data_IF_352384278205
#
_entry.id   IF_352384278205
#
_cell.length_a   1.000
_cell.length_b   1.000
_cell.length_c   1.000
_cell.angle_alpha   90.00
_cell.angle_beta   90.00
_cell.angle_gamma   90.00
#
_symmetry.space_group_name_H-M   'P 1'
#
loop_
_entity.id
_entity.type
_entity.pdbx_description
1 polymer ?
#
# COMPACT_ATOMS: atom_id res chain seq x y z
N UNK A 1 13.90 -17.51 -28.95
CA UNK A 1 13.46 -16.34 -29.33
C UNK A 1 13.99 -15.08 -29.23
N UNK A 2 14.44 -13.88 -29.85
CA UNK A 2 15.28 -12.84 -30.11
C UNK A 2 14.70 -11.88 -28.95
N UNK A 3 14.50 -11.83 -27.92
CA UNK A 3 13.33 -10.92 -27.22
C UNK A 3 13.89 -10.27 -25.95
N UNK A 4 13.71 -9.04 -25.82
CA UNK A 4 14.23 -8.61 -24.39
C UNK A 4 13.53 -9.03 -23.22
N UNK A 5 12.26 -9.47 -23.75
CA UNK A 5 10.93 -9.42 -23.02
C UNK A 5 10.23 -10.90 -23.05
N UNK A 6 10.14 -11.61 -21.83
CA UNK A 6 9.21 -12.79 -21.71
C UNK A 6 7.89 -12.92 -22.49
N UNK A 7 8.16 -13.95 -23.49
CA UNK A 7 7.16 -14.36 -24.56
C UNK A 7 5.59 -14.16 -23.94
N UNK A 8 5.58 -15.01 -22.54
CA UNK A 8 4.12 -15.34 -21.73
C UNK A 8 3.47 -16.90 -22.15
N UNK A 9 3.69 -17.47 -23.30
CA UNK A 9 3.52 -18.39 -23.77
C UNK A 9 4.30 -19.61 -23.92
N UNK A 10 5.62 -19.73 -23.94
CA UNK A 10 6.86 -21.14 -23.45
C UNK A 10 6.52 -21.54 -22.52
N UNK A 11 6.89 -22.86 -22.16
CA UNK A 11 6.87 -23.39 -20.79
C UNK A 11 7.53 -22.53 -19.68
N UNK A 12 8.60 -22.27 -20.08
CA UNK A 12 9.10 -21.74 -18.93
C UNK A 12 8.52 -20.26 -18.10
N UNK A 13 7.75 -19.20 -19.07
CA UNK A 13 6.55 -18.43 -18.94
C UNK A 13 6.00 -18.92 -17.88
N UNK A 14 5.50 -20.11 -18.50
CA UNK A 14 3.90 -20.59 -17.76
C UNK A 14 4.44 -21.04 -15.95
N UNK A 15 5.44 -22.20 -15.80
CA UNK A 15 5.89 -22.24 -14.78
C UNK A 15 6.15 -21.47 -14.18
N UNK A 16 6.58 -20.26 -14.51
CA UNK A 16 7.01 -19.02 -13.60
C UNK A 16 6.00 -18.27 -13.01
N UNK A 17 4.96 -18.02 -13.73
CA UNK A 17 3.54 -17.34 -13.85
C UNK A 17 2.87 -18.56 -12.59
N UNK A 18 2.83 -19.89 -12.69
CA UNK A 18 1.94 -20.70 -11.41
C UNK A 18 3.33 -20.72 -10.37
N UNK A 19 4.39 -20.14 -10.27
CA UNK A 19 5.28 -19.97 -9.07
C UNK A 19 6.17 -21.52 -9.34
N UNK A 20 6.55 -22.39 -9.96
CA UNK A 20 6.34 -23.99 -10.64
C UNK A 20 7.80 -23.98 -10.97
N UNK A 21 8.38 -23.15 -11.48
CA UNK A 21 10.07 -22.87 -12.12
C UNK A 21 10.92 -23.47 -11.03
N UNK A 22 11.46 -24.36 -10.81
CA UNK A 22 12.50 -24.71 -10.06
C UNK A 22 13.61 -24.12 -9.98
N UNK A 23 14.16 -22.53 -10.58
CA UNK A 23 15.12 -21.86 -10.43
C UNK A 23 14.61 -20.93 -10.45
N UNK A 24 13.13 -20.63 -9.91
CA UNK A 24 12.85 -19.36 -9.43
C UNK A 24 12.03 -19.13 -8.18
N UNK A 25 12.40 -18.74 -6.89
CA UNK A 25 11.95 -18.76 -5.88
C UNK A 25 11.15 -17.53 -5.23
N UNK A 26 9.89 -17.72 -5.24
CA UNK A 26 9.21 -16.67 -4.55
C UNK A 26 8.75 -17.06 -3.06
N UNK A 27 9.09 -15.93 -2.44
CA UNK A 27 8.83 -15.98 -0.83
C UNK A 27 7.66 -14.69 -0.52
N UNK A 28 6.90 -15.50 0.32
CA UNK A 28 5.42 -14.25 0.54
C UNK A 28 5.61 -14.59 2.02
N UNK A 29 4.97 -13.25 2.76
CA UNK A 29 4.95 -13.22 4.16
C UNK A 29 3.48 -14.02 4.65
N UNK A 30 3.91 -15.44 5.66
CA UNK A 30 2.34 -15.61 6.13
C UNK A 30 1.97 -14.86 7.51
N UNK A 31 0.93 -14.50 7.94
CA UNK A 31 0.24 -14.11 8.88
C UNK A 31 1.15 -12.61 8.85
N UNK A 32 1.37 -11.89 7.50
CA UNK A 32 2.03 -10.58 7.72
C UNK A 32 3.92 -10.69 8.20
N UNK A 33 3.91 -12.01 8.07
CA UNK A 33 5.70 -12.00 8.83
C UNK A 33 6.50 -12.74 7.88
N UNK A 34 7.68 -11.82 7.52
CA UNK A 34 8.64 -13.18 6.91
C UNK A 34 9.39 -13.87 8.02
N UNK A 35 9.12 -15.60 8.23
CA UNK A 35 9.76 -15.88 9.90
C UNK A 35 11.58 -15.97 9.35
N UNK A 36 11.80 -16.38 10.44
CA UNK A 36 13.79 -16.55 9.80
C UNK A 36 13.67 -18.02 9.27
N UNK A 37 13.34 -18.92 10.04
CA UNK A 37 13.33 -20.36 8.90
C UNK A 37 12.91 -20.39 7.71
N UNK A 38 12.07 -19.55 7.31
CA UNK A 38 11.20 -19.50 5.66
C UNK A 38 12.74 -18.80 4.90
N UNK A 39 13.58 -17.85 5.62
CA UNK A 39 14.72 -18.00 5.39
C UNK A 39 16.19 -18.17 4.89
N UNK A 40 16.45 -19.04 6.23
CA UNK A 40 16.99 -20.32 6.03
C UNK A 40 17.13 -21.18 4.84
N UNK A 41 15.62 -21.78 5.23
CA UNK A 41 15.46 -22.70 3.81
C UNK A 41 15.89 -22.55 3.06
N UNK A 42 15.44 -21.15 2.31
CA UNK A 42 15.66 -20.56 0.82
C UNK A 42 17.25 -20.49 0.89
N UNK A 43 18.00 -19.74 1.87
CA UNK A 43 19.66 -19.95 1.89
C UNK A 43 20.23 -20.50 1.55
N UNK A 44 19.40 -22.12 2.38
CA UNK A 44 19.65 -23.73 1.62
C UNK A 44 19.74 -23.83 -0.14
N UNK A 45 18.72 -22.85 -0.69
CA UNK A 45 18.97 -23.51 -1.97
C UNK A 45 19.78 -22.44 -2.61
N UNK A 46 20.81 -21.44 -2.20
CA UNK A 46 21.41 -20.78 -3.02
C UNK A 46 22.71 -21.93 -2.95
N UNK A 47 23.00 -22.89 -1.82
CA UNK A 47 23.88 -23.61 -2.11
C UNK A 47 24.02 -24.72 -3.49
N UNK A 48 22.88 -24.86 -3.42
CA UNK A 48 22.65 -25.94 -5.01
C UNK A 48 22.68 -24.69 -6.36
N UNK A 49 23.34 -25.64 -6.92
CA UNK A 49 23.32 -25.13 -8.61
C UNK A 49 21.88 -25.17 -9.38
N UNK A 50 21.56 -24.46 -9.62
CA UNK A 50 20.61 -24.36 -10.80
C UNK A 50 20.38 -25.63 -11.50
N UNK A 51 18.75 -25.70 -11.76
CA UNK A 51 17.91 -27.48 -12.14
C UNK A 51 17.85 -27.33 -13.64
N UNK A 52 17.33 -25.95 -14.23
CA UNK A 52 17.61 -26.09 -15.82
C UNK A 52 18.41 -25.28 -15.95
N UNK A 53 18.95 -23.80 -15.26
CA UNK A 53 20.12 -22.80 -15.64
C UNK A 53 21.07 -22.86 -14.49
N UNK A 54 22.18 -22.03 -15.23
CA UNK A 54 22.94 -21.54 -14.03
C UNK A 54 22.88 -20.24 -13.24
N UNK A 55 21.66 -19.73 -13.48
CA UNK A 55 21.08 -18.47 -12.48
C UNK A 55 19.90 -19.00 -11.64
N UNK A 56 19.95 -18.54 -10.60
CA UNK A 56 18.60 -19.12 -9.34
C UNK A 56 18.31 -17.23 -9.44
N UNK A 57 17.18 -17.29 -9.24
CA UNK A 57 16.34 -15.93 -9.13
C UNK A 57 15.01 -16.00 -7.70
N UNK A 58 15.49 -15.25 -6.80
CA UNK A 58 14.77 -15.05 -5.05
C UNK A 58 13.99 -13.77 -5.97
N UNK A 59 12.71 -14.08 -5.18
CA UNK A 59 12.07 -12.95 -4.86
C UNK A 59 11.20 -13.00 -3.70
N UNK A 60 11.77 -11.78 -3.01
CA UNK A 60 11.05 -12.34 -1.51
C UNK A 60 9.96 -10.61 -1.65
N UNK A 61 8.98 -10.70 -1.58
CA UNK A 61 7.80 -9.60 -1.13
C UNK A 61 7.78 -9.43 -0.17
N UNK A 62 7.30 -8.20 0.04
CA UNK A 62 6.87 -7.28 1.41
C UNK A 62 8.26 -7.60 2.08
N UNK A 63 9.47 -7.28 1.89
CA UNK A 63 10.24 -7.10 2.54
C UNK A 63 10.84 -6.52 3.57
N UNK A 64 9.71 -5.61 3.88
CA UNK A 64 9.44 -4.77 5.00
C UNK A 64 8.94 -5.34 5.80
N UNK A 65 8.74 -6.76 5.85
CA UNK A 65 8.22 -7.97 7.08
C UNK A 65 8.37 -9.19 7.42
N UNK A 66 9.95 -9.03 6.94
CA UNK A 66 11.24 -9.79 7.33
C UNK A 66 11.48 -9.23 9.26
N UNK A 67 11.27 -10.36 9.93
CA UNK A 67 11.68 -10.27 10.64
C UNK A 67 13.28 -10.42 11.30
N UNK A 68 13.46 -9.12 12.03
CA UNK A 68 15.56 -8.34 12.11
C UNK A 68 16.51 -9.78 11.93
N UNK A 69 16.39 -11.01 12.79
CA UNK A 69 16.64 -12.42 12.22
C UNK A 69 16.74 -12.67 11.05
N UNK A 70 16.22 -12.66 10.11
CA UNK A 70 15.57 -13.10 9.21
C UNK A 70 16.29 -12.76 7.77
N UNK A 71 16.54 -11.03 8.10
CA UNK A 71 16.79 -10.29 7.48
C UNK A 71 18.52 -10.12 7.85
N UNK A 72 18.92 -10.27 8.50
CA UNK A 72 20.56 -10.56 8.93
C UNK A 72 21.12 -11.94 8.48
N UNK A 73 20.02 -13.01 8.08
CA UNK A 73 20.81 -14.23 7.61
C UNK A 73 20.98 -13.94 5.86
N UNK A 74 20.16 -13.20 5.59
CA UNK A 74 20.23 -13.07 3.97
C UNK A 74 21.60 -11.91 4.18
N UNK A 75 22.06 -11.26 4.97
CA UNK A 75 23.16 -10.25 4.73
C UNK A 75 23.95 -11.32 4.50
N UNK A 76 24.35 -12.50 4.70
CA UNK A 76 26.09 -13.55 4.48
C UNK A 76 25.74 -13.82 3.13
N UNK A 77 24.60 -13.88 2.72
CA UNK A 77 24.07 -14.52 1.29
C UNK A 77 24.64 -13.47 0.10
N UNK A 78 23.90 -12.43 0.23
CA UNK A 78 24.59 -11.29 -0.55
C UNK A 78 25.41 -10.95 -0.55
N UNK A 79 26.33 -10.94 0.66
CA UNK A 79 27.86 -10.57 0.17
C UNK A 79 28.65 -11.31 -0.22
N UNK A 80 28.32 -12.54 -0.35
CA UNK A 80 29.20 -13.83 -0.69
C UNK A 80 28.08 -14.96 -1.18
N UNK A 81 27.60 -14.42 -2.32
CA UNK A 81 26.93 -15.69 -2.90
C UNK A 81 27.91 -16.84 -3.40
N UNK A 82 27.45 -18.06 -2.86
CA UNK A 82 27.94 -19.06 -3.75
C UNK A 82 27.92 -19.74 -5.05
N UNK A 83 26.67 -19.38 -5.36
CA UNK A 83 26.37 -19.59 -6.89
C UNK A 83 25.83 -17.76 -8.04
N UNK A 84 25.38 -18.41 -8.96
CA UNK A 84 25.13 -16.95 -9.89
C UNK A 84 23.72 -16.76 -9.58
N UNK A 85 23.48 -15.78 -8.33
CA UNK A 85 22.21 -15.87 -8.17
C UNK A 85 21.99 -14.02 -8.35
N UNK A 86 19.93 -14.00 -8.32
CA UNK A 86 19.78 -12.85 -8.49
C UNK A 86 18.56 -12.65 -7.06
N UNK A 87 18.64 -11.71 -6.55
CA UNK A 87 17.69 -11.60 -5.25
C UNK A 87 16.90 -10.28 -5.33
N UNK A 88 15.76 -10.13 -5.85
CA UNK A 88 14.85 -9.25 -5.46
C UNK A 88 13.93 -8.96 -4.29
N UNK A 89 14.05 -7.93 -3.88
CA UNK A 89 13.51 -7.54 -2.30
C UNK A 89 12.39 -6.53 -2.55
N UNK A 90 11.19 -6.90 -3.10
CA UNK A 90 10.10 -6.08 -3.05
C UNK A 90 9.49 -5.40 -1.77
N UNK A 91 9.57 -4.30 -1.51
CA UNK A 91 8.72 -3.07 -0.53
C UNK A 91 7.90 -2.13 -1.15
N UNK A 92 6.69 -2.14 -0.45
CA UNK A 92 6.07 -0.58 -0.86
C UNK A 92 6.73 0.14 0.39
N UNK A 93 7.55 0.33 1.34
CA UNK A 93 8.29 1.12 2.33
C UNK A 93 9.45 0.73 2.32
N UNK A 94 10.43 1.59 1.73
CA UNK A 94 11.67 1.35 2.04
C UNK A 94 12.10 1.96 2.64
N UNK A 95 11.81 2.98 3.95
CA UNK A 95 11.80 2.62 5.19
C UNK A 95 11.93 1.75 6.25
N UNK A 96 11.02 0.73 6.06
CA UNK A 96 11.19 -0.15 7.21
C UNK A 96 11.78 -1.27 6.55
N UNK A 97 12.49 -1.48 5.46
CA UNK A 97 14.14 -2.27 4.80
C UNK A 97 15.04 -2.08 5.59
N UNK A 98 15.53 -2.88 6.36
CA UNK A 98 17.18 -2.72 7.20
C UNK A 98 18.32 -2.21 6.81
N UNK A 99 18.88 -1.02 7.45
CA UNK A 99 19.79 0.15 6.24
C UNK A 99 20.92 -1.03 6.16
N UNK A 100 21.56 -2.02 6.35
CA UNK A 100 22.29 -3.42 6.15
C UNK A 100 21.66 -4.17 5.21
N UNK A 101 21.22 -3.94 4.95
CA UNK A 101 20.36 -5.02 2.91
C UNK A 101 20.17 -3.69 2.45
N UNK A 102 19.99 -2.45 2.46
CA UNK A 102 19.61 -1.46 1.63
C UNK A 102 21.21 -1.03 1.03
N UNK A 103 22.46 -1.11 1.84
CA UNK A 103 23.34 -0.53 1.63
C UNK A 103 24.49 -1.39 1.06
N UNK A 104 23.91 -3.20 0.71
CA UNK A 104 24.16 -3.85 0.06
C UNK A 104 23.70 -4.38 -1.45
N UNK A 105 22.28 -3.69 -1.84
CA UNK A 105 21.24 -3.72 -2.58
C UNK A 105 21.35 -2.17 -3.09
N UNK A 106 21.00 -2.67 -5.06
CA UNK A 106 20.63 -1.66 -5.99
C UNK A 106 19.09 -1.46 -5.32
N UNK A 107 19.06 -0.31 -5.33
CA UNK A 107 17.49 0.42 -5.20
C UNK A 107 16.96 1.02 -6.12
N UNK A 108 15.62 0.41 -6.68
CA UNK A 108 14.78 1.17 -7.67
C UNK A 108 13.69 0.99 -7.26
N UNK A 109 13.22 2.62 -7.49
CA UNK A 109 12.28 3.05 -7.38
C UNK A 109 10.68 3.08 -8.26
N UNK A 110 9.69 2.14 -8.27
CA UNK A 110 8.83 2.30 -9.31
C UNK A 110 7.67 3.39 -8.64
N UNK A 111 7.47 4.28 -9.44
CA UNK A 111 6.98 5.76 -8.75
C UNK A 111 5.32 4.72 -9.64
N UNK A 112 3.98 4.98 -8.18
CA UNK A 112 3.03 4.73 -8.90
C UNK A 112 2.63 5.43 -9.98
N UNK A 113 2.06 5.06 -11.38
CA UNK A 113 1.50 5.74 -12.67
C UNK A 113 0.21 5.69 -12.45
N UNK A 114 -0.31 7.11 -11.81
CA UNK A 114 -1.46 7.39 -11.72
C UNK A 114 -2.32 7.44 -12.89
N UNK A 115 -1.41 7.90 -13.72
CA UNK A 115 -1.95 8.19 -15.52
C UNK A 115 -2.81 6.99 -15.77
N UNK A 116 -2.10 5.91 -15.69
CA UNK A 116 -2.32 4.58 -16.51
C UNK A 116 -3.10 4.18 -15.64
N UNK A 117 -2.83 4.02 -14.36
CA UNK A 117 -3.98 3.33 -13.64
C UNK A 117 -5.54 3.93 -13.59
N UNK A 118 -5.80 5.01 -13.93
CA UNK A 118 -6.69 5.95 -14.59
C UNK A 118 -7.43 6.21 -15.78
N UNK A 119 -6.93 5.58 -16.74
CA UNK A 119 -6.85 5.17 -17.92
C UNK A 119 -7.51 4.15 -18.04
N UNK A 120 -6.74 3.02 -17.30
CA UNK A 120 -7.16 1.76 -16.90
C UNK A 120 -8.97 1.43 -16.32
N UNK A 121 -9.06 2.13 -14.92
CA UNK A 121 -10.25 2.04 -14.71
C UNK A 121 -11.25 2.75 -15.41
N UNK A 122 -11.03 3.88 -16.44
CA UNK A 122 -12.11 4.45 -17.21
C UNK A 122 -12.32 3.00 -18.34
N UNK A 123 -11.43 2.43 -18.57
CA UNK A 123 -11.66 1.57 -19.69
C UNK A 123 -12.88 0.38 -19.34
N UNK A 124 -12.56 -0.22 -17.89
CA UNK A 124 -13.39 -0.92 -16.94
C UNK A 124 -14.93 -0.62 -16.46
N UNK A 125 -14.82 0.87 -17.38
CA UNK A 125 -16.71 1.96 -17.51
C UNK A 125 -16.76 2.68 -15.55
N UNK A 126 -15.42 2.56 -15.25
CA UNK A 126 -16.12 3.54 -14.57
C UNK A 126 -15.96 5.38 -14.53
N UNK A 127 -16.97 6.06 -13.64
CA UNK A 127 -17.06 7.61 -14.08
C UNK A 127 -15.68 7.98 -13.95
N UNK A 128 -15.20 9.38 -14.68
CA UNK A 128 -14.19 9.71 -14.68
C UNK A 128 -13.62 10.00 -13.18
N UNK A 129 -14.69 10.51 -11.98
CA UNK A 129 -14.63 11.01 -10.87
C UNK A 129 -14.19 10.09 -10.29
N UNK A 130 -14.66 8.58 -10.40
CA UNK A 130 -14.24 7.67 -9.46
C UNK A 130 -13.04 6.91 -9.64
N UNK A 131 -13.15 7.21 -11.79
CA UNK A 131 -11.17 6.55 -11.53
C UNK A 131 -10.24 7.70 -11.04
N UNK A 132 -10.40 8.50 -10.80
CA UNK A 132 -9.44 10.12 -10.46
C UNK A 132 -9.19 9.91 -8.70
N UNK A 133 -10.21 9.88 -8.36
CA UNK A 133 -10.82 8.87 -6.76
C UNK A 133 -9.58 8.18 -5.94
N UNK A 134 -9.64 6.75 -7.45
CA UNK A 134 -9.30 5.35 -6.68
C UNK A 134 -7.74 5.35 -7.26
N UNK A 135 -7.61 6.28 -8.56
CA UNK A 135 -5.85 6.66 -9.18
C UNK A 135 -5.31 7.27 -8.05
N UNK A 136 -5.56 7.83 -7.32
CA UNK A 136 -5.06 8.47 -6.07
C UNK A 136 -5.55 8.11 -4.77
N UNK A 137 -5.98 7.53 -4.51
CA UNK A 137 -6.31 6.92 -3.20
C UNK A 137 -5.84 5.69 -2.98
N UNK A 138 -5.57 4.61 -3.88
CA UNK A 138 -5.13 3.49 -3.64
C UNK A 138 -3.59 3.41 -4.21
N UNK A 139 -2.88 2.35 -3.47
CA UNK A 139 -1.67 1.84 -2.79
C UNK A 139 -0.96 1.53 -4.06
N UNK A 140 -1.93 0.21 -5.38
CA UNK A 140 -1.48 0.08 -5.94
C UNK A 140 -2.50 -0.76 -7.45
N UNK A 141 -2.43 -1.50 -8.19
CA UNK A 141 -3.64 -1.50 -9.48
C UNK A 141 -4.29 -3.16 -8.71
N UNK A 142 -3.86 -3.54 -7.54
CA UNK A 142 -5.08 -4.38 -7.15
C UNK A 142 -5.95 -3.84 -6.15
N UNK A 143 -5.21 -2.96 -5.34
CA UNK A 143 -6.35 -2.48 -4.09
C UNK A 143 -7.34 -1.44 -5.67
N UNK A 144 -6.93 -1.12 -6.52
CA UNK A 144 -7.90 -0.16 -7.35
C UNK A 144 -8.80 -1.15 -7.77
N UNK A 145 -8.74 -2.37 -8.36
CA UNK A 145 -9.71 -3.35 -9.28
C UNK A 145 -10.96 -3.52 -7.76
N UNK A 146 -10.21 -3.96 -6.99
CA UNK A 146 -11.14 -4.60 -5.48
C UNK A 146 -12.11 -3.60 -5.06
N UNK A 147 -11.49 -2.15 -4.71
CA UNK A 147 -12.38 -1.17 -4.63
C UNK A 147 -13.31 -0.34 -5.66
N UNK A 148 -12.86 -0.71 -7.27
CA UNK A 148 -13.50 -0.62 -8.19
C UNK A 148 -15.01 -1.46 -8.60
N UNK A 149 -14.87 -2.40 -7.41
CA UNK A 149 -15.94 -3.37 -7.94
C UNK A 149 -16.85 -2.77 -6.14
N UNK A 150 -16.37 -2.31 -5.32
CA UNK A 150 -16.44 -1.55 -4.10
C UNK A 150 -17.78 -0.53 -4.40
N UNK A 151 -18.88 -0.89 -4.15
CA UNK A 151 -19.83 0.43 -4.13
C UNK A 151 -19.81 1.07 -2.89
N UNK A 152 -19.83 0.17 -1.41
CA UNK A 152 -19.86 0.69 -0.29
C UNK A 152 -19.11 1.23 -0.14
N UNK A 153 -17.53 1.48 -0.56
CA UNK A 153 -16.46 2.27 -0.69
C UNK A 153 -16.94 3.94 -1.16
N UNK A 154 -17.58 3.63 -2.75
CA UNK A 154 -18.34 4.69 -3.39
C UNK A 154 -19.41 5.96 -2.91
N UNK A 155 -19.83 5.21 -1.67
CA UNK A 155 -20.65 5.56 -0.44
C UNK A 155 -20.38 6.53 0.43
N UNK A 156 -19.18 5.56 1.09
CA UNK A 156 -18.50 5.88 1.92
C UNK A 156 -17.28 7.36 1.37
N UNK A 157 -16.79 7.38 0.38
CA UNK A 157 -16.49 8.57 -0.45
C UNK A 157 -17.00 9.87 -0.47
N UNK A 158 -18.30 9.63 -0.93
CA UNK A 158 -19.01 10.58 -1.16
C UNK A 158 -19.94 11.37 0.60
N UNK A 159 -20.13 10.97 1.44
CA UNK A 159 -20.03 11.35 2.36
C UNK A 159 -18.86 12.09 3.14
N UNK A 160 -17.63 11.29 2.43
CA UNK A 160 -16.39 12.21 3.44
C UNK A 160 -15.88 13.37 2.56
N UNK A 161 -16.71 13.49 0.89
CA UNK A 161 -17.17 14.38 0.28
C UNK A 161 -17.67 15.60 0.74
N UNK A 162 -18.59 15.04 1.48
CA UNK A 162 -19.88 16.12 1.61
C UNK A 162 -18.90 16.45 3.02
N UNK A 163 -19.15 16.25 3.84
CA UNK A 163 -17.69 16.15 5.43
C UNK A 163 -17.38 16.97 4.94
N UNK A 164 -16.04 17.03 3.88
CA UNK A 164 -15.05 17.69 4.19
C UNK A 164 -15.61 19.51 3.09
N UNK A 165 -16.31 19.14 2.17
CA UNK A 165 -17.07 20.56 1.56
C UNK A 165 -17.73 21.46 2.79
N UNK A 166 -18.41 21.02 3.93
CA UNK A 166 -18.87 21.46 5.22
C UNK A 166 -17.71 21.79 5.80
N UNK A 167 -16.79 21.24 6.10
CA UNK A 167 -15.93 21.54 7.16
C UNK A 167 -15.26 23.29 6.40
N UNK A 168 -14.79 23.20 5.02
CA UNK A 168 -14.19 24.24 4.08
C UNK A 168 -14.91 25.48 4.25
N UNK A 169 -16.77 25.09 3.96
CA UNK A 169 -17.87 26.19 4.45
C UNK A 169 -17.77 26.67 5.61
N UNK A 170 -17.46 25.80 6.64
CA UNK A 170 -17.44 26.18 7.58
C UNK A 170 -19.29 25.75 8.47
N UNK A 171 -20.00 25.18 7.71
CA UNK A 171 -21.31 24.73 8.14
C UNK A 171 -21.40 24.24 9.59
N UNK A 172 -22.13 24.94 10.19
CA UNK A 172 -23.06 24.97 11.66
C UNK A 172 -23.63 23.19 11.72
N UNK A 173 -23.59 22.46 10.59
CA UNK A 173 -24.68 21.03 10.41
C UNK A 173 -23.25 19.97 10.62
N UNK A 174 -21.82 20.53 10.70
CA UNK A 174 -21.00 19.15 10.56
C UNK A 174 -21.05 18.31 11.37
N UNK A 175 -21.75 18.46 12.64
CA UNK A 175 -21.59 17.08 13.24
C UNK A 175 -22.73 16.43 12.83
N UNK A 176 -23.61 16.74 12.35
CA UNK A 176 -24.39 15.45 11.66
C UNK A 176 -23.70 14.95 10.77
N UNK A 177 -23.00 15.59 10.35
CA UNK A 177 -22.25 14.70 8.72
C UNK A 177 -21.41 13.67 10.02
N UNK A 178 -20.84 14.22 10.70
CA UNK A 178 -19.42 13.57 12.03
C UNK A 178 -20.62 12.14 12.01
N UNK A 179 -21.87 12.13 12.34
CA UNK A 179 -22.50 11.09 12.94
C UNK A 179 -23.06 10.22 11.34
N UNK A 180 -22.83 10.40 10.44
CA UNK A 180 -23.29 9.75 9.04
C UNK A 180 -22.12 9.26 8.56
N UNK A 181 -20.97 9.62 9.01
CA UNK A 181 -19.52 8.94 8.81
C UNK A 181 -19.50 7.63 9.73
N UNK A 182 -20.06 7.75 10.77
CA UNK A 182 -20.22 6.71 11.42
C UNK A 182 -20.95 5.95 11.47
N UNK A 183 -22.03 6.35 10.82
CA UNK A 183 -23.18 4.88 10.73
C UNK A 183 -22.68 4.08 9.32
N UNK A 184 -21.99 5.00 8.51
CA UNK A 184 -20.98 4.24 7.39
C UNK A 184 -19.80 3.48 7.34
N UNK A 185 -19.32 3.61 8.80
CA UNK A 185 -17.85 3.32 9.29
C UNK A 185 -18.28 2.22 10.11
N UNK A 186 -18.88 0.86 10.22
CA UNK A 186 -19.51 0.18 11.24
C UNK A 186 -18.35 -0.69 11.78
N UNK A 187 -17.07 -0.75 10.96
CA UNK A 187 -15.48 -1.41 11.57
C UNK A 187 -14.71 -0.64 11.32
N UNK A 188 -13.18 -1.40 12.29
CA UNK A 188 -12.09 -0.69 12.15
C UNK A 188 -11.61 -0.40 10.36
N UNK A 189 -11.73 -1.25 9.78
CA UNK A 189 -11.02 -1.17 8.11
C UNK A 189 -12.13 0.08 7.24
N UNK A 190 -12.90 0.04 7.81
CA UNK A 190 -13.89 1.55 6.70
C UNK A 190 -13.51 2.94 7.42
N UNK A 191 -13.39 2.49 9.14
CA UNK A 191 -13.19 3.62 9.61
C UNK A 191 -11.17 4.21 9.03
N UNK A 192 -10.34 3.27 9.01
CA UNK A 192 -9.44 3.29 8.49
C UNK A 192 -9.38 4.14 6.67
N UNK A 193 -10.37 3.37 6.27
CA UNK A 193 -10.88 4.06 4.61
C UNK A 193 -11.20 5.44 4.70
N UNK A 194 -11.79 5.80 5.91
CA UNK A 194 -12.70 6.92 5.75
C UNK A 194 -11.46 8.25 6.24
N UNK A 195 -10.33 7.90 7.11
CA UNK A 195 -9.33 8.62 7.24
C UNK A 195 -8.54 8.69 6.16
N UNK A 196 -8.06 7.91 5.55
CA UNK A 196 -7.31 7.66 4.36
C UNK A 196 -8.14 9.09 3.24
N UNK A 197 -9.31 8.66 3.22
CA UNK A 197 -10.29 9.64 1.87
C UNK A 197 -10.23 10.68 2.56
N UNK A 198 -10.47 11.37 3.74
CA UNK A 198 -10.19 12.63 4.07
C UNK A 198 -8.86 13.17 4.25
N UNK A 199 -7.81 12.28 4.43
CA UNK A 199 -6.56 12.78 4.16
C UNK A 199 -6.46 13.44 2.60
N UNK A 200 -6.38 12.54 1.46
CA UNK A 200 -6.82 12.81 0.27
C UNK A 200 -7.64 14.04 -0.21
N UNK A 201 -8.74 14.27 0.19
CA UNK A 201 -9.67 15.75 0.18
C UNK A 201 -8.92 16.48 1.19
N UNK A 202 -8.97 16.74 2.05
CA UNK A 202 -8.15 18.06 2.66
C UNK A 202 -6.85 18.20 1.78
N UNK A 203 -6.64 17.12 1.33
CA UNK A 203 -4.75 17.63 0.50
C UNK A 203 -4.85 18.21 -0.92
N UNK A 204 -6.19 18.05 -0.98
CA UNK A 204 -7.07 18.90 -2.86
C UNK A 204 -7.27 20.09 -2.27
N UNK A 205 -7.83 20.62 -0.61
CA UNK A 205 -7.61 21.87 -0.30
C UNK A 205 -6.51 22.31 0.43
N UNK A 206 -5.07 22.08 0.09
CA UNK A 206 -3.66 22.62 1.04
C UNK A 206 -3.77 24.14 0.71
N UNK A 207 -4.16 24.44 -0.37
CA UNK A 207 -3.68 25.87 -1.00
C UNK A 207 -5.01 26.99 -0.36
N UNK A 208 -6.01 26.51 0.55
CA UNK A 208 -6.36 26.95 1.36
C UNK A 208 -5.96 27.29 2.84
N UNK A 209 -6.02 28.26 3.85
CA UNK A 209 -5.57 27.71 5.12
C UNK A 209 -6.26 26.63 5.85
N UNK A 210 -7.95 27.29 5.85
CA UNK A 210 -8.55 26.13 6.16
C UNK A 210 -8.44 24.90 6.34
N UNK A 211 -8.01 24.32 4.96
CA UNK A 211 -7.50 22.90 4.31
C UNK A 211 -6.71 22.16 5.20
N UNK A 212 -5.61 23.50 5.14
CA UNK A 212 -4.47 23.10 6.24
C UNK A 212 -4.59 22.61 7.91
N UNK A 213 -5.21 23.63 8.22
CA UNK A 213 -5.48 23.70 9.86
C UNK A 213 -6.76 22.24 9.86
N UNK A 214 -7.70 21.98 9.02
CA UNK A 214 -8.10 20.39 8.56
C UNK A 214 -7.15 19.01 8.51
N UNK A 215 -6.29 19.69 8.08
CA UNK A 215 -5.57 17.93 7.56
C UNK A 215 -4.81 17.85 9.26
N UNK A 216 -3.83 18.87 9.73
CA UNK A 216 -3.05 19.31 10.67
C UNK A 216 -4.14 18.54 11.39
N UNK A 217 -4.98 18.73 12.42
CA UNK A 217 -6.07 18.22 12.86
C UNK A 217 -6.66 16.58 12.91
N UNK A 218 -6.43 16.44 11.49
CA UNK A 218 -7.36 15.36 11.06
C UNK A 218 -6.35 14.19 11.54
N UNK A 219 -4.93 14.52 11.46
CA UNK A 219 -3.65 13.86 11.97
C UNK A 219 -3.91 13.40 13.39
N UNK A 220 -3.55 14.37 14.37
CA UNK A 220 -4.23 13.81 15.64
C UNK A 220 -5.33 13.05 15.80
N UNK A 221 -6.39 13.56 15.11
CA UNK A 221 -7.88 12.47 15.11
C UNK A 221 -7.35 11.27 14.66
N UNK A 222 -6.83 11.24 13.78
CA UNK A 222 -6.40 9.53 13.61
C UNK A 222 -5.21 8.98 14.88
N UNK A 223 -4.12 9.73 15.45
CA UNK A 223 -3.60 9.14 16.23
C UNK A 223 -4.45 8.85 17.50
N UNK A 224 -5.43 9.55 17.80
CA UNK A 224 -6.40 9.45 18.93
C UNK A 224 -7.44 8.35 18.58
N UNK A 225 -7.47 8.07 17.82
CA UNK A 225 -8.49 6.57 16.86
C UNK A 225 -7.59 5.29 17.13
N UNK A 226 -6.30 5.42 16.41
CA UNK A 226 -5.30 4.44 16.81
C UNK A 226 -4.72 4.09 18.23
N UNK A 227 -5.17 5.10 19.22
CA UNK A 227 -4.85 4.70 20.91
C UNK A 227 -6.52 4.20 20.86
N UNK A 228 -7.58 3.82 20.75
CA UNK A 228 -8.64 3.57 21.20
C UNK A 228 -9.89 4.40 21.11
N UNK A 229 -9.20 5.79 21.27
CA UNK A 229 -10.58 6.96 21.23
C UNK A 229 -11.53 6.44 19.78
N UNK A 230 -12.98 6.44 20.50
CA UNK A 230 -13.57 6.32 19.14
C UNK A 230 -13.77 6.95 18.06
N UNK A 231 -14.27 6.69 16.86
CA UNK A 231 -13.47 7.44 15.39
C UNK A 231 -14.90 8.44 15.75
N UNK A 232 -15.74 8.83 15.94
CA UNK A 232 -17.33 9.57 16.31
C UNK A 232 -16.18 10.78 17.42
N UNK A 233 -15.82 10.32 18.77
CA UNK A 233 -15.25 11.50 19.28
C UNK A 233 -13.58 12.12 18.85
N UNK A 234 -13.03 11.13 17.94
CA UNK A 234 -12.14 11.52 17.30
C UNK A 234 -12.23 12.73 16.12
N UNK A 235 -13.43 12.68 15.42
CA UNK A 235 -13.80 13.68 14.54
C UNK A 235 -14.33 14.87 14.96
N UNK A 236 -15.32 14.26 15.61
CA UNK A 236 -16.17 15.63 16.90
C UNK A 236 -14.96 16.77 17.05
N UNK A 237 -13.73 15.82 17.83
CA UNK A 237 -12.43 16.79 18.52
C UNK A 237 -12.29 17.40 17.25
N UNK A 238 -11.88 17.11 15.94
CA UNK A 238 -11.22 17.96 15.09
C UNK A 238 -12.18 19.03 14.64
N UNK A 239 -13.33 18.92 14.69
CA UNK A 239 -14.28 20.06 14.20
C UNK A 239 -14.18 21.08 15.23
N UNK A 240 -13.84 20.52 16.59
CA UNK A 240 -14.05 21.68 17.88
C UNK A 240 -13.16 22.35 17.93
N UNK A 241 -12.04 21.84 17.44
CA UNK A 241 -10.61 22.62 18.01
C UNK A 241 -10.56 23.81 16.95
N UNK A 242 -11.02 23.97 15.68
CA UNK A 242 -11.29 24.91 14.51
C UNK A 242 -12.54 25.83 14.67
N UNK A 243 -12.85 25.53 15.35
CA UNK A 243 -14.58 25.88 15.54
C UNK A 243 -13.98 27.34 17.03
N UNK A 244 -13.64 26.77 17.78
CA UNK A 244 -13.03 27.34 19.26
C UNK A 244 -11.96 28.91 18.22
N UNK A 245 -11.48 28.79 17.20
CA UNK A 245 -10.02 29.79 16.69
C UNK A 245 -10.44 30.74 16.30
N UNK A 246 -12.79 30.81 16.60
CA UNK A 246 -13.01 32.32 15.70
C UNK A 246 -13.76 32.92 17.50
#
# INVERSE_FOLDING_TARGET
KKGVWPCGTCRACRLIEEDEFSDVTVVRPVNQIIKTDRIRDLIQHFSQSGYEGSKQVFIICDADRMHVNAANSLLKVIEEPQSEVHIFLLTADEQLVLPTIKSRAQQVHFPKNQDFLKEYLLQEGLLLQQADLLANFSQGFQEAQILAQNTSFFDLARECERFVAACLKTDPHIYLLVSRLVQETDDKEKQAQAFRLLELLFARSIGQSLGRDYLEKLVLAKQMWERNVSFQNALEYMVLQLKNRR
#
